data_IF_851784418625
#
_entry.id   IF_851784418625
#
_cell.length_a   1.000
_cell.length_b   1.000
_cell.length_c   1.000
_cell.angle_alpha   90.00
_cell.angle_beta   90.00
_cell.angle_gamma   90.00
#
_symmetry.space_group_name_H-M   'P 1'
#
loop_
_entity.id
_entity.type
_entity.pdbx_description
1 polymer ?
#
# COMPACT_ATOMS: atom_id res chain seq x y z
N UNK A 1 -11.33 -24.64 3.14
CA UNK A 1 -10.99 -23.56 1.76
C UNK A 1 -10.77 -24.86 0.84
N UNK A 2 -10.98 -24.20 -0.17
CA UNK A 2 -10.95 -25.24 -1.43
C UNK A 2 -9.53 -25.24 -1.60
N UNK A 3 -9.15 -26.53 -2.15
CA UNK A 3 -7.57 -26.81 -2.55
C UNK A 3 -6.60 -25.59 -3.80
N UNK A 4 -7.15 -24.70 -4.16
CA UNK A 4 -6.28 -24.22 -4.86
C UNK A 4 -5.95 -22.96 -3.76
N UNK A 5 -6.66 -22.55 -3.02
CA UNK A 5 -6.78 -21.37 -2.15
C UNK A 5 -5.93 -21.88 -1.04
N UNK A 6 -5.82 -23.25 -0.39
CA UNK A 6 -5.06 -23.86 0.44
C UNK A 6 -3.56 -23.76 -0.18
N UNK A 7 -3.25 -23.59 -1.64
CA UNK A 7 -1.40 -23.70 -2.43
C UNK A 7 -1.15 -22.43 -2.23
N UNK A 8 -2.71 -21.06 -2.33
CA UNK A 8 -2.07 -19.44 -2.32
C UNK A 8 -1.94 -19.55 -0.62
N UNK A 9 -2.56 -19.82 0.20
CA UNK A 9 -2.26 -19.58 1.60
C UNK A 9 -0.83 -20.17 2.02
N UNK A 10 -0.64 -21.00 1.72
CA UNK A 10 0.65 -21.63 1.82
C UNK A 10 2.24 -20.55 1.32
N UNK A 11 1.84 -20.71 0.31
CA UNK A 11 3.15 -19.58 -0.79
C UNK A 11 2.72 -18.00 0.70
N UNK A 12 1.68 -17.30 0.67
CA UNK A 12 1.27 -16.18 1.33
C UNK A 12 2.25 -16.71 2.69
N UNK A 13 2.15 -17.31 3.58
CA UNK A 13 3.01 -17.77 4.45
C UNK A 13 4.69 -17.61 4.52
N UNK A 14 4.88 -18.79 3.37
CA UNK A 14 6.15 -19.00 3.24
C UNK A 14 6.45 -17.31 2.91
N UNK A 15 5.89 -16.15 2.05
CA UNK A 15 6.62 -15.07 1.86
C UNK A 15 6.66 -14.26 2.95
N UNK A 16 5.94 -14.00 4.15
CA UNK A 16 5.73 -13.53 4.80
C UNK A 16 6.66 -13.95 6.28
N UNK A 17 7.24 -15.38 6.36
CA UNK A 17 7.76 -15.86 6.99
C UNK A 17 9.68 -15.73 6.93
N UNK A 18 9.29 -15.41 5.12
CA UNK A 18 11.00 -15.33 4.89
C UNK A 18 11.35 -14.08 4.98
N UNK A 19 10.41 -13.27 5.02
CA UNK A 19 10.36 -11.42 5.65
C UNK A 19 10.89 -11.12 6.66
N UNK A 20 9.66 -11.53 7.54
CA UNK A 20 9.48 -11.40 8.70
C UNK A 20 10.08 -12.73 10.01
N UNK A 21 11.14 -13.10 9.04
CA UNK A 21 11.86 -14.30 10.20
C UNK A 21 10.68 -15.75 10.80
N UNK A 22 11.04 -16.73 10.99
CA UNK A 22 10.63 -17.97 11.10
C UNK A 22 9.02 -17.74 12.24
N UNK A 23 7.92 -17.72 12.09
CA UNK A 23 7.40 -17.74 12.82
C UNK A 23 7.30 -18.39 14.35
N UNK A 24 7.00 -18.02 15.72
CA UNK A 24 6.87 -18.60 16.43
C UNK A 24 5.43 -19.26 16.98
N UNK A 25 5.91 -20.48 17.14
CA UNK A 25 4.27 -21.31 17.24
C UNK A 25 3.23 -20.68 18.08
N UNK A 26 2.19 -21.00 17.77
CA UNK A 26 0.93 -20.16 18.70
C UNK A 26 0.51 -20.63 20.08
N UNK A 27 1.78 -21.60 20.28
CA UNK A 27 1.66 -22.10 21.85
C UNK A 27 3.45 -21.18 22.52
N UNK A 28 3.73 -20.80 21.49
CA UNK A 28 5.14 -20.27 22.15
C UNK A 28 5.02 -19.31 23.49
N UNK A 29 5.66 -19.40 24.77
CA UNK A 29 5.68 -19.05 25.89
C UNK A 29 6.19 -17.21 25.04
N UNK A 30 6.96 -17.03 24.36
CA UNK A 30 7.49 -15.82 24.08
C UNK A 30 6.65 -15.35 23.15
N UNK A 31 5.90 -15.70 22.35
CA UNK A 31 5.09 -14.89 21.10
C UNK A 31 5.03 -13.72 21.38
N UNK A 32 4.07 -13.44 22.64
CA UNK A 32 4.11 -12.15 22.81
C UNK A 32 5.73 -10.89 23.08
N UNK A 33 6.32 -11.52 22.71
CA UNK A 33 7.74 -10.46 22.63
C UNK A 33 8.35 -10.94 21.12
N UNK A 34 7.64 -11.48 20.75
CA UNK A 34 8.21 -11.23 18.81
C UNK A 34 8.65 -10.10 18.69
N UNK A 35 9.61 -9.76 18.15
CA UNK A 35 10.30 -8.76 17.56
C UNK A 35 10.75 -9.11 15.99
N UNK A 36 9.98 -7.86 15.06
CA UNK A 36 10.18 -8.85 13.90
C UNK A 36 11.25 -7.94 13.41
N UNK A 37 12.35 -9.24 12.97
CA UNK A 37 14.13 -9.28 12.31
C UNK A 37 13.99 -8.01 11.66
N UNK A 38 15.34 -7.19 11.57
CA UNK A 38 15.55 -6.24 10.15
C UNK A 38 15.81 -6.61 9.02
N UNK A 39 14.78 -5.81 8.01
CA UNK A 39 14.15 -6.14 7.00
C UNK A 39 15.70 -5.46 6.02
N UNK A 40 16.07 -6.24 5.46
CA UNK A 40 17.61 -5.83 4.68
C UNK A 40 17.16 -4.50 3.74
N UNK A 41 16.24 -4.16 3.04
CA UNK A 41 16.21 -2.36 2.76
C UNK A 41 16.45 -1.64 3.31
N UNK A 42 15.84 -1.29 5.07
CA UNK A 42 15.02 -0.73 5.85
C UNK A 42 16.86 -0.29 6.85
N UNK A 43 16.65 1.00 6.88
CA UNK A 43 17.60 1.61 8.27
C UNK A 43 17.10 1.04 9.30
N UNK A 44 18.46 0.71 9.76
CA UNK A 44 17.49 -0.34 11.30
C UNK A 44 16.45 -1.34 11.30
N UNK A 45 16.46 -1.71 9.85
CA UNK A 45 15.57 -2.87 9.66
C UNK A 45 14.05 -2.97 9.55
N UNK A 46 13.48 -1.03 9.18
CA UNK A 46 12.32 -0.82 8.61
C UNK A 46 12.03 -0.12 7.99
N UNK A 47 10.95 -0.36 7.01
CA UNK A 47 10.78 0.16 5.59
C UNK A 47 9.17 0.60 5.10
N UNK A 48 9.09 1.91 5.05
CA UNK A 48 7.57 2.22 5.17
C UNK A 48 6.83 1.39 4.72
N UNK A 49 6.64 1.61 3.49
CA UNK A 49 5.42 0.90 2.71
C UNK A 49 5.62 -0.64 2.72
N UNK A 50 6.99 -1.18 2.93
CA UNK A 50 6.55 -2.61 3.40
C UNK A 50 5.79 -3.41 4.30
N UNK A 51 6.76 -2.73 5.38
CA UNK A 51 5.48 -2.92 6.73
C UNK A 51 4.48 -2.52 6.84
N UNK A 52 3.73 -0.90 5.86
CA UNK A 52 2.48 -0.95 5.73
C UNK A 52 1.94 -2.26 5.61
N UNK A 53 2.49 -2.86 4.00
CA UNK A 53 1.41 -3.80 3.20
C UNK A 53 1.44 -5.00 4.63
N UNK A 54 2.83 -5.51 5.09
CA UNK A 54 2.92 -6.56 5.94
C UNK A 54 2.00 -6.39 7.06
N UNK A 55 2.02 -5.66 7.58
CA UNK A 55 0.34 -4.88 8.96
C UNK A 55 -0.45 -5.53 8.03
N UNK A 56 -1.06 -5.20 7.32
CA UNK A 56 -2.01 -5.71 6.54
C UNK A 56 -2.28 -7.11 6.22
N UNK A 57 -1.18 -7.61 5.48
CA UNK A 57 -1.03 -9.20 5.47
C UNK A 57 -1.18 -10.19 6.64
N UNK A 58 -0.25 -9.39 7.73
CA UNK A 58 -0.90 -10.35 9.25
C UNK A 58 -2.27 -9.96 9.33
N UNK A 59 -2.83 -9.33 9.19
CA UNK A 59 -4.43 -9.54 9.64
C UNK A 59 -5.19 -10.12 8.86
N UNK A 60 -4.53 -10.03 7.64
CA UNK A 60 -5.87 -10.76 6.53
C UNK A 60 -5.61 -12.32 7.01
N UNK A 61 -4.28 -12.77 7.42
CA UNK A 61 -3.59 -13.94 7.83
C UNK A 61 -4.39 -14.75 9.21
N UNK A 62 -4.80 -13.79 9.90
CA UNK A 62 -5.89 -13.63 11.05
C UNK A 62 -7.29 -13.90 11.05
N UNK A 63 -7.86 -12.97 9.53
CA UNK A 63 -8.95 -13.58 9.37
C UNK A 63 -9.38 -14.65 8.63
N UNK A 64 -8.22 -14.80 7.76
CA UNK A 64 -8.20 -16.47 7.35
C UNK A 64 -8.39 -17.40 8.16
N UNK A 65 -7.42 -17.76 9.13
CA UNK A 65 -6.93 -18.25 9.80
C UNK A 65 -7.69 -18.61 11.10
N UNK A 66 -8.34 -17.75 11.54
CA UNK A 66 -8.40 -17.33 13.25
C UNK A 66 -7.40 -17.41 13.95
N UNK A 67 -5.86 -17.56 13.59
CA UNK A 67 -4.94 -17.47 14.79
C UNK A 67 -4.35 -15.88 15.24
N UNK A 68 -4.22 -16.44 16.44
CA UNK A 68 -4.47 -14.69 17.48
C UNK A 68 -2.16 -14.42 16.99
N UNK A 69 -1.71 -15.16 17.17
CA UNK A 69 -0.37 -15.13 17.04
C UNK A 69 -0.26 -14.06 15.67
N UNK A 70 -1.27 -13.69 14.33
CA UNK A 70 -1.06 -12.85 13.25
C UNK A 70 -1.43 -11.47 14.14
N UNK A 71 -2.36 -11.78 15.07
CA UNK A 71 -2.41 -10.18 15.53
C UNK A 71 -1.48 -9.94 16.19
N UNK A 72 -0.81 -10.62 16.83
CA UNK A 72 0.37 -10.35 17.91
C UNK A 72 1.48 -9.74 16.78
N UNK A 73 2.09 -10.31 15.91
CA UNK A 73 2.72 -9.77 14.53
C UNK A 73 2.60 -8.16 14.28
N UNK A 74 1.04 -8.58 13.72
CA UNK A 74 0.87 -7.13 13.48
C UNK A 74 0.54 -5.76 14.49
N UNK A 75 0.56 -5.93 15.53
CA UNK A 75 1.03 -4.94 16.85
C UNK A 75 2.17 -5.06 16.94
N UNK A 76 2.77 -5.66 17.12
CA UNK A 76 4.50 -6.09 16.92
C UNK A 76 5.11 -4.93 16.20
N UNK A 77 4.64 -5.22 14.57
CA UNK A 77 5.61 -4.10 13.56
C UNK A 77 4.74 -2.94 13.67
N UNK A 78 3.84 -2.89 14.46
CA UNK A 78 3.17 -1.33 14.77
C UNK A 78 4.11 -0.75 15.42
N UNK A 79 4.36 -1.24 16.65
CA UNK A 79 5.53 -0.43 17.68
C UNK A 79 6.60 -0.50 16.99
N UNK A 80 6.98 -1.63 16.60
CA UNK A 80 8.47 -0.99 15.88
C UNK A 80 8.72 -0.28 15.14
N UNK A 81 7.45 -0.31 14.14
CA UNK A 81 7.86 0.87 12.83
C UNK A 81 7.69 2.73 13.60
N UNK A 82 7.01 2.41 15.13
CA UNK A 82 6.80 3.94 15.53
C UNK A 82 7.96 3.89 16.48
N UNK A 83 8.32 3.24 16.46
CA UNK A 83 9.86 3.05 17.88
C UNK A 83 11.51 3.16 16.69
N UNK A 84 11.10 2.85 15.39
CA UNK A 84 12.23 3.13 14.53
C UNK A 84 12.43 4.15 13.56
N UNK A 85 10.77 4.04 12.55
CA UNK A 85 10.73 5.31 11.60
C UNK A 85 10.12 6.53 12.12
N UNK A 86 9.51 6.69 13.72
CA UNK A 86 8.79 7.79 14.41
C UNK A 86 9.75 8.50 15.22
N UNK A 87 11.40 7.98 15.37
CA UNK A 87 12.73 8.48 16.01
C UNK A 87 13.35 8.86 14.70
N UNK A 88 14.32 9.87 15.33
CA UNK A 88 15.62 10.34 14.40
C UNK A 88 16.62 9.36 14.18
N UNK A 89 17.64 9.29 12.86
CA UNK A 89 18.07 8.21 12.85
C UNK A 89 18.98 7.40 13.93
N UNK A 90 19.28 8.20 14.80
CA UNK A 90 20.65 7.92 15.91
C UNK A 90 19.78 7.45 16.85
N UNK A 91 18.07 7.19 16.84
CA UNK A 91 17.35 6.65 17.88
C UNK A 91 17.19 7.30 18.76
N UNK A 92 17.49 8.73 19.10
CA UNK A 92 17.58 9.37 20.57
C UNK A 92 16.22 10.45 20.74
N UNK A 93 15.43 10.50 19.59
CA UNK A 93 14.43 11.59 20.10
C UNK A 93 13.02 11.09 19.21
N UNK A 94 12.05 11.33 19.49
CA UNK A 94 10.37 11.00 18.28
C UNK A 94 11.18 12.56 16.98
N UNK A 95 10.34 12.17 16.04
CA UNK A 95 10.53 13.13 14.77
C UNK A 95 10.00 14.81 15.79
N UNK A 96 10.51 15.95 15.26
CA UNK A 96 9.59 16.83 15.40
C UNK A 96 8.62 17.09 15.27
N UNK A 97 7.65 17.65 16.83
CA UNK A 97 6.13 17.61 16.29
C UNK A 97 5.41 16.25 17.26
N UNK A 98 5.94 15.10 16.93
CA UNK A 98 5.72 13.87 18.01
C UNK A 98 5.94 14.28 19.54
N UNK A 99 5.28 13.03 20.53
CA UNK A 99 5.22 12.89 21.81
C UNK A 99 4.97 11.21 22.24
N UNK A 100 5.19 11.04 22.99
CA UNK A 100 4.85 9.74 23.72
C UNK A 100 3.05 9.51 24.01
N UNK A 101 2.53 10.22 23.74
CA UNK A 101 0.90 10.15 23.80
C UNK A 101 0.21 10.52 22.72
N UNK A 102 1.33 10.79 21.67
CA UNK A 102 1.09 11.34 20.00
C UNK A 102 2.30 11.00 19.38
N UNK A 103 2.17 9.86 18.90
CA UNK A 103 3.43 9.36 18.79
C UNK A 103 3.89 9.79 17.33
N UNK A 104 3.16 9.88 16.39
CA UNK A 104 3.41 10.36 14.65
C UNK A 104 2.72 11.77 14.55
N UNK A 105 2.59 12.70 15.84
CA UNK A 105 2.66 13.65 15.61
C UNK A 105 3.59 14.81 14.62
N UNK A 106 4.38 13.92 14.33
CA UNK A 106 5.50 14.21 13.59
C UNK A 106 6.20 13.70 12.35
N UNK A 107 4.81 12.86 12.17
CA UNK A 107 5.06 11.71 10.63
C UNK A 107 5.93 10.88 11.07
N UNK A 108 6.53 9.73 10.08
CA UNK A 108 7.20 8.62 9.77
C UNK A 108 7.89 9.34 8.93
N UNK A 109 9.79 8.30 8.97
CA UNK A 109 10.61 8.66 8.29
C UNK A 109 10.47 7.26 7.23
N UNK A 110 10.46 7.16 6.00
CA UNK A 110 10.91 6.21 4.91
C UNK A 110 11.34 5.13 5.37
N UNK A 111 12.87 5.15 5.95
CA UNK A 111 13.59 4.59 6.45
C UNK A 111 14.72 3.54 5.43
N UNK A 112 15.12 4.94 4.83
CA UNK A 112 16.42 4.43 3.80
C UNK A 112 17.92 4.55 4.09
N UNK A 113 18.46 3.54 3.85
CA UNK A 113 19.80 3.54 4.54
C UNK A 113 20.56 4.77 4.18
N UNK A 114 20.61 5.40 2.98
CA UNK A 114 20.73 7.10 2.52
C UNK A 114 20.03 7.81 3.18
N UNK A 115 20.99 8.72 4.02
CA UNK A 115 20.11 9.87 5.06
C UNK A 115 19.93 10.97 4.35
N UNK A 116 20.58 11.04 3.05
CA UNK A 116 19.97 12.95 2.49
C UNK A 116 20.03 12.55 0.82
N UNK A 117 18.75 13.65 0.74
CA UNK A 117 19.14 14.13 -0.90
C UNK A 117 17.57 13.08 -1.38
N UNK A 118 17.18 13.50 -2.54
CA UNK A 118 16.00 13.07 -3.30
C UNK A 118 15.92 11.71 -3.04
N UNK A 119 16.93 11.09 -3.36
CA UNK A 119 16.59 9.36 -3.01
C UNK A 119 16.81 8.75 -1.44
N UNK A 120 17.43 9.41 -1.12
CA UNK A 120 17.89 9.05 0.93
C UNK A 120 16.50 9.16 1.48
N UNK A 121 16.86 9.35 2.72
CA UNK A 121 15.36 9.32 3.78
C UNK A 121 14.70 10.53 3.65
N UNK A 122 13.69 10.56 4.56
CA UNK A 122 12.63 11.59 4.57
C UNK A 122 11.39 11.34 5.03
N UNK A 123 10.44 12.08 4.51
CA UNK A 123 8.92 11.60 4.38
C UNK A 123 8.29 11.22 2.98
N UNK A 124 7.64 10.70 2.77
CA UNK A 124 6.89 10.44 1.24
C UNK A 124 5.26 10.09 1.65
N UNK A 125 4.81 10.62 1.20
CA UNK A 125 3.30 11.41 1.21
C UNK A 125 2.61 10.04 1.24
N UNK A 126 2.93 9.35 -0.43
CA UNK A 126 1.95 8.41 -0.50
C UNK A 126 2.37 6.68 0.69
N UNK A 127 3.57 6.53 1.13
CA UNK A 127 3.89 5.97 1.87
C UNK A 127 3.05 6.17 3.30
N UNK A 128 3.20 7.28 3.65
CA UNK A 128 2.36 7.64 4.85
C UNK A 128 0.82 7.33 4.60
N UNK A 129 0.27 7.54 3.52
CA UNK A 129 -1.11 7.34 3.27
C UNK A 129 -1.27 5.47 3.55
N UNK A 130 -0.18 4.78 2.90
CA UNK A 130 -0.52 3.51 2.90
C UNK A 130 -0.29 2.88 4.60
N UNK A 131 0.59 3.69 5.54
CA UNK A 131 0.84 3.21 6.86
C UNK A 131 -0.81 3.69 7.48
N UNK A 132 -1.40 4.80 6.99
CA UNK A 132 -2.90 5.05 7.81
C UNK A 132 -3.64 4.38 7.60
N UNK A 133 -3.90 3.96 6.14
CA UNK A 133 -4.59 2.69 5.57
C UNK A 133 -4.43 1.24 6.54
N UNK A 134 -3.52 1.13 7.25
CA UNK A 134 -3.00 0.17 7.70
C UNK A 134 -3.09 -0.11 9.37
N UNK A 135 -3.38 1.10 9.83
CA UNK A 135 -3.22 1.29 11.51
C UNK A 135 -4.96 1.45 11.06
N UNK A 136 -6.07 2.19 10.26
CA UNK A 136 -7.15 2.10 9.75
C UNK A 136 -7.88 0.62 9.64
N UNK A 137 -7.19 -0.48 9.02
CA UNK A 137 -7.28 -1.65 9.42
C UNK A 137 -7.02 -2.14 10.72
N UNK A 138 -5.75 -1.97 11.48
CA UNK A 138 -5.80 -2.50 12.34
C UNK A 138 -7.34 -2.15 13.73
N UNK A 139 -7.73 -0.87 13.51
CA UNK A 139 -8.37 -0.49 14.41
C UNK A 139 -9.97 -1.26 13.67
N UNK A 140 -10.12 -1.74 12.80
CA UNK A 140 -11.28 -2.13 12.30
C UNK A 140 -10.93 -4.04 12.75
N UNK A 141 -10.16 -4.40 12.72
CA UNK A 141 -9.78 -5.89 13.09
C UNK A 141 -9.95 -6.49 14.85
N UNK A 142 -9.24 -4.99 15.16
CA UNK A 142 -8.99 -5.08 17.02
C UNK A 142 -10.06 -4.20 17.66
N UNK A 143 -10.85 -3.31 17.36
CA UNK A 143 -11.68 -2.64 17.65
C UNK A 143 -10.62 -1.34 18.74
N UNK A 144 -9.74 -1.27 18.73
CA UNK A 144 -9.07 -0.43 19.47
C UNK A 144 -8.66 1.11 18.44
N UNK A 145 -9.28 2.11 18.90
CA UNK A 145 -9.60 3.24 18.36
C UNK A 145 -8.18 3.95 17.79
N UNK A 146 -7.31 3.62 18.85
CA UNK A 146 -5.93 4.39 19.38
C UNK A 146 -5.84 4.26 17.24
N UNK A 147 -5.58 2.90 17.24
CA UNK A 147 -4.67 3.20 15.67
C UNK A 147 -5.16 4.09 14.50
N UNK A 148 -6.21 4.42 14.64
CA UNK A 148 -6.95 5.18 13.43
C UNK A 148 -6.83 6.58 14.33
N UNK A 149 -7.08 6.75 15.56
CA UNK A 149 -6.65 8.10 15.91
C UNK A 149 -5.36 8.66 15.80
N UNK A 150 -4.55 7.48 16.11
CA UNK A 150 -3.26 7.62 15.28
C UNK A 150 -2.56 8.16 13.60
N UNK A 151 -3.85 7.78 12.90
CA UNK A 151 -3.63 7.94 11.23
C UNK A 151 -4.45 9.26 11.13
N UNK A 152 -5.06 9.24 11.95
CA UNK A 152 -5.76 10.89 11.53
C UNK A 152 -4.87 12.19 12.28
N UNK A 153 -4.11 11.80 13.53
CA UNK A 153 -2.93 12.68 13.99
C UNK A 153 -2.14 12.87 12.50
N UNK A 154 -1.46 11.76 12.77
CA UNK A 154 -0.51 11.80 11.73
C UNK A 154 -1.01 12.69 10.19
N UNK A 155 -2.27 12.19 10.10
CA UNK A 155 -2.79 13.09 8.43
C UNK A 155 -2.97 14.92 8.83
N UNK A 156 -3.02 15.34 10.20
CA UNK A 156 -2.96 16.31 10.59
C UNK A 156 -2.06 16.90 10.55
N UNK A 157 -0.38 16.30 10.70
CA UNK A 157 0.46 17.00 11.11
C UNK A 157 1.41 16.75 9.99
N UNK A 158 1.54 15.80 9.11
CA UNK A 158 1.85 15.71 7.70
C UNK A 158 1.38 16.63 6.56
N UNK A 159 0.05 16.70 6.39
CA UNK A 159 -0.22 17.15 5.52
C UNK A 159 0.51 18.75 4.86
N UNK A 160 0.23 19.68 5.89
CA UNK A 160 0.24 20.78 5.77
C UNK A 160 2.03 20.80 4.96
N UNK A 161 3.11 20.50 5.39
CA UNK A 161 3.93 20.20 4.75
C UNK A 161 4.68 19.82 3.14
N UNK A 162 3.52 18.61 3.25
CA UNK A 162 3.67 18.21 1.76
C UNK A 162 2.44 19.58 0.04
N UNK A 163 2.09 20.20 1.41
CA UNK A 163 1.40 21.36 0.67
C UNK A 163 2.30 22.64 0.26
N UNK A 164 1.76 23.92 -0.80
CA UNK A 164 2.22 24.97 -0.79
C UNK A 164 0.88 25.41 -0.88
N UNK A 165 0.68 26.57 -0.14
CA UNK A 165 -0.40 27.46 -0.33
C UNK A 165 -2.06 26.55 -0.05
N UNK A 166 -2.29 26.10 0.82
CA UNK A 166 -3.35 24.74 0.94
C UNK A 166 -4.34 25.13 0.85
N UNK A 167 -4.68 27.18 1.39
CA UNK A 167 -5.99 27.88 1.35
C UNK A 167 -6.28 28.53 -0.09
N UNK A 168 -5.13 28.11 -1.20
CA UNK A 168 -5.09 28.77 -2.35
C UNK A 168 -6.51 27.80 -3.25
N UNK A 169 -6.99 28.66 -4.24
CA UNK A 169 -8.15 27.70 -5.09
C UNK A 169 -7.10 26.44 -5.91
N UNK A 170 -5.48 26.89 -5.99
CA UNK A 170 -4.78 25.79 -6.87
C UNK A 170 -3.79 25.26 -6.09
N UNK A 171 -4.02 24.82 -4.76
CA UNK A 171 -2.94 24.37 -3.59
C UNK A 171 -1.73 23.29 -4.96
N UNK A 172 -0.73 23.68 -4.74
CA UNK A 172 0.09 22.52 -5.35
C UNK A 172 0.86 21.61 -3.78
N UNK A 173 1.22 20.22 -4.41
CA UNK A 173 1.49 18.94 -3.76
C UNK A 173 2.85 18.89 -4.21
N UNK A 174 3.57 18.32 -3.04
CA UNK A 174 5.43 17.58 -2.87
C UNK A 174 5.33 16.22 -2.73
N UNK A 175 6.14 15.49 -3.12
CA UNK A 175 5.78 13.96 -3.04
C UNK A 175 6.52 13.52 -1.82
N UNK A 176 8.25 14.22 -1.69
CA UNK A 176 8.86 14.53 -0.76
C UNK A 176 9.72 15.24 0.10
N UNK A 177 9.77 15.44 1.63
CA UNK A 177 9.82 16.00 2.31
C UNK A 177 11.17 15.89 3.41
N UNK A 178 11.99 16.51 4.11
CA UNK A 178 12.97 16.14 4.95
C UNK A 178 12.07 15.29 6.34
N UNK A 179 12.99 14.53 6.77
CA UNK A 179 12.27 13.84 8.20
C UNK A 179 12.20 14.67 9.00
N UNK A 180 12.36 15.95 9.20
CA UNK A 180 11.62 17.02 9.90
C UNK A 180 10.52 17.60 9.64
N UNK A 181 10.20 17.12 8.66
CA UNK A 181 9.33 18.02 8.01
C UNK A 181 9.41 19.39 7.68
N UNK A 182 11.11 20.06 7.44
CA UNK A 182 11.30 21.55 7.48
C UNK A 182 11.66 21.95 5.84
N UNK A 183 11.49 21.01 5.05
CA UNK A 183 11.59 21.36 3.31
C UNK A 183 11.50 20.39 2.83
N UNK A 184 11.27 20.98 1.33
CA UNK A 184 11.09 19.98 0.75
C UNK A 184 12.51 19.45 -0.21
N UNK A 185 12.58 17.87 -0.08
CA UNK A 185 13.55 17.03 -1.03
C UNK A 185 13.33 16.58 -2.28
N UNK A 186 12.32 16.70 -3.38
CA UNK A 186 11.72 17.06 -4.35
C UNK A 186 10.79 18.20 -4.83
N UNK A 187 10.85 18.54 -6.06
CA UNK A 187 9.54 20.10 -6.69
C UNK A 187 8.78 19.17 -7.14
N UNK A 188 8.11 17.75 -7.93
CA UNK A 188 7.78 17.41 -8.32
C UNK A 188 6.59 17.06 -7.09
N UNK A 189 4.94 16.72 -7.93
CA UNK A 189 4.21 15.64 -7.66
C UNK A 189 4.35 14.33 -7.81
N UNK A 190 3.47 13.88 -6.88
CA UNK A 190 3.43 12.59 -6.93
C UNK A 190 1.96 12.26 -7.81
N UNK A 191 2.53 10.92 -9.03
CA UNK A 191 0.93 10.71 -9.47
C UNK A 191 -0.51 10.87 -8.34
N UNK A 192 -0.02 9.62 -7.83
CA UNK A 192 -1.06 9.34 -6.69
C UNK A 192 -1.29 10.14 -5.14
N UNK A 193 -0.31 11.10 -5.10
CA UNK A 193 -0.61 11.59 -3.71
C UNK A 193 -1.72 12.32 -3.48
N UNK A 194 -2.37 12.80 -4.38
CA UNK A 194 -3.32 13.76 -4.14
C UNK A 194 -4.42 12.69 -3.62
N UNK A 195 -4.84 11.67 -4.28
CA UNK A 195 -6.09 10.54 -4.56
C UNK A 195 -5.81 9.83 -3.69
N UNK A 196 -4.93 9.04 -3.23
CA UNK A 196 -4.35 8.41 -2.18
C UNK A 196 -4.88 8.96 -0.72
N UNK A 197 -4.32 10.43 -0.79
CA UNK A 197 -4.77 11.13 0.46
C UNK A 197 -6.23 11.41 0.91
N UNK A 198 -6.97 11.65 -0.23
CA UNK A 198 -8.43 12.18 -0.29
C UNK A 198 -8.46 10.97 -0.09
N UNK A 199 -8.59 9.64 -0.29
CA UNK A 199 -9.36 8.53 -0.22
C UNK A 199 -9.24 8.49 0.98
N UNK A 200 -7.67 7.75 1.56
CA UNK A 200 -7.17 7.57 2.68
C UNK A 200 -7.66 8.36 3.73
N UNK A 201 -8.07 9.36 3.69
CA UNK A 201 -8.24 10.46 5.08
C UNK A 201 -9.75 10.16 4.83
N UNK A 202 -10.55 10.16 3.71
CA UNK A 202 -11.88 9.73 3.46
C UNK A 202 -12.49 8.80 4.74
N UNK A 203 -11.59 7.61 4.71
CA UNK A 203 -11.20 5.89 5.28
C UNK A 203 -11.33 6.22 6.49
N UNK A 204 -10.43 7.17 7.06
CA UNK A 204 -9.43 7.67 8.24
C UNK A 204 -10.93 8.46 9.31
N UNK A 205 -11.56 9.54 8.82
CA UNK A 205 -12.89 9.92 9.07
C UNK A 205 -14.11 9.62 8.92
N UNK A 206 -14.39 8.47 8.18
CA UNK A 206 -15.58 7.79 8.12
C UNK A 206 -15.32 6.51 9.45
N UNK A 207 -14.29 5.98 10.07
CA UNK A 207 -14.14 5.73 11.04
C UNK A 207 -13.99 6.49 12.59
N UNK A 208 -13.61 7.57 12.71
CA UNK A 208 -13.27 8.33 13.37
C UNK A 208 -14.88 8.37 14.47
N UNK A 209 -14.45 8.88 15.75
CA UNK A 209 -15.74 9.41 16.53
C UNK A 209 -16.68 10.56 16.22
N UNK A 210 -15.71 11.00 15.43
CA UNK A 210 -15.75 12.72 15.07
C UNK A 210 -15.80 12.57 13.46
N UNK A 211 -16.91 12.81 12.59
CA UNK A 211 -16.64 12.96 11.09
C UNK A 211 -16.51 14.11 10.28
N UNK A 212 -15.73 14.95 11.01
CA UNK A 212 -15.53 16.02 10.66
C UNK A 212 -14.02 16.20 11.04
N UNK A 213 -13.41 15.56 11.38
CA UNK A 213 -11.96 15.53 12.16
C UNK A 213 -10.78 16.02 10.60
N UNK A 214 -11.21 15.34 9.50
CA UNK A 214 -9.98 15.95 8.53
C UNK A 214 -11.11 16.90 7.84
N UNK A 215 -12.01 17.42 7.50
CA UNK A 215 -12.88 17.80 6.18
C UNK A 215 -11.74 19.20 5.40
N UNK A 216 -10.85 19.78 6.32
CA UNK A 216 -10.33 20.68 5.69
C UNK A 216 -9.66 20.00 5.26
N UNK A 217 -8.39 18.96 5.47
CA UNK A 217 -7.45 18.14 4.88
C UNK A 217 -8.36 17.68 3.63
N UNK A 218 -9.39 17.14 3.69
CA UNK A 218 -10.09 16.62 2.42
C UNK A 218 -10.04 17.14 1.46
N UNK A 219 -10.83 18.49 2.54
CA UNK A 219 -11.36 19.70 0.54
C UNK A 219 -9.70 20.23 0.48
N UNK A 220 -8.66 20.44 0.89
CA UNK A 220 -7.43 20.89 0.52
C UNK A 220 -7.03 19.70 -0.66
N UNK A 221 -6.91 18.23 -0.19
CA UNK A 221 -6.59 17.20 -1.48
C UNK A 221 -7.16 17.20 -2.50
N UNK A 222 -9.20 17.44 -2.60
CA UNK A 222 -9.96 17.69 -3.41
C UNK A 222 -10.12 18.75 -4.68
N UNK A 223 -9.18 19.61 -4.11
CA UNK A 223 -9.07 20.85 -4.88
C UNK A 223 -7.95 20.42 -6.27
N UNK A 224 -6.66 19.40 -5.87
CA UNK A 224 -6.65 18.59 -6.37
C UNK A 224 -7.03 17.63 -7.48
N UNK A 225 -7.38 17.04 -6.88
CA UNK A 225 -8.09 15.67 -7.14
C UNK A 225 -8.76 16.30 -8.41
N UNK A 226 -9.60 17.88 -8.07
CA UNK A 226 -10.62 17.65 -8.99
C UNK A 226 -9.53 18.10 -10.50
N UNK A 227 -8.62 18.87 -10.62
CA UNK A 227 -7.80 18.94 -11.67
C UNK A 227 -7.44 17.96 -12.29
N UNK A 228 -6.85 16.84 -11.65
CA UNK A 228 -6.06 15.63 -12.04
C UNK A 228 -6.44 14.37 -12.21
N UNK A 229 -7.88 14.25 -11.35
CA UNK A 229 -8.66 12.77 -12.11
C UNK A 229 -9.32 12.94 -13.38
N UNK A 230 -9.67 14.04 -13.76
CA UNK A 230 -10.14 14.22 -15.43
C UNK A 230 -8.85 13.90 -16.26
N UNK A 231 -7.48 14.12 -16.14
CA UNK A 231 -6.32 14.05 -16.73
C UNK A 231 -5.90 12.77 -16.97
N UNK A 232 -6.34 12.28 -15.91
CA UNK A 232 -4.91 11.23 -15.14
C UNK A 232 -4.78 9.61 -16.30
N UNK A 233 -3.38 9.46 -16.66
CA UNK A 233 -2.87 8.62 -17.69
C UNK A 233 -1.42 8.54 -16.68
N UNK A 234 -1.15 7.07 -16.99
CA UNK A 234 -0.06 6.35 -16.53
C UNK A 234 0.23 5.39 -17.39
N UNK A 235 1.86 5.24 -17.48
CA UNK A 235 2.19 3.53 -18.17
C UNK A 235 3.16 2.47 -17.09
N UNK A 236 3.08 3.28 -15.94
CA UNK A 236 3.57 2.42 -15.14
C UNK A 236 2.84 1.60 -14.27
N UNK A 237 3.23 0.44 -14.16
CA UNK A 237 2.59 -0.80 -13.94
C UNK A 237 2.00 -0.48 -12.30
N UNK A 238 2.78 -0.03 -11.22
CA UNK A 238 2.42 0.02 -10.05
C UNK A 238 1.99 1.16 -9.65
N UNK A 239 1.45 2.58 -10.27
CA UNK A 239 0.71 3.64 -10.68
C UNK A 239 -0.99 3.14 -11.08
N UNK A 240 -0.41 2.42 -11.80
CA UNK A 240 -1.62 1.74 -12.54
C UNK A 240 -2.73 0.60 -11.34
N UNK A 241 -1.63 -0.36 -10.27
CA UNK A 241 -2.56 -1.27 -10.09
C UNK A 241 -2.97 -0.07 -8.26
N UNK A 242 -2.01 0.72 -8.11
CA UNK A 242 -2.49 0.99 -6.67
C UNK A 242 -3.85 2.36 -6.97
N UNK A 243 -3.50 2.77 -8.36
CA UNK A 243 -4.75 3.87 -8.18
C UNK A 243 -6.15 3.08 -8.52
N UNK A 244 -6.03 1.60 -9.48
CA UNK A 244 -7.38 0.72 -8.86
C UNK A 244 -7.71 0.32 -7.97
N UNK A 245 -6.24 -0.04 -6.76
CA UNK A 245 -6.71 -0.02 -5.57
C UNK A 245 -7.44 1.29 -4.76
N UNK A 246 -6.92 2.40 -4.79
CA UNK A 246 -7.38 3.25 -4.51
C UNK A 246 -8.62 3.41 -4.83
N UNK A 247 -9.32 3.76 -5.80
CA UNK A 247 -10.08 4.23 -6.41
C UNK A 247 -11.47 3.54 -6.31
N UNK A 248 -11.36 2.20 -5.87
CA UNK A 248 -12.17 1.19 -5.67
C UNK A 248 -13.21 1.26 -4.12
N UNK A 249 -11.67 1.92 -3.18
CA UNK A 249 -12.64 2.42 -1.85
C UNK A 249 -13.75 3.54 -1.96
N UNK A 250 -13.31 3.93 -3.29
CA UNK A 250 -14.54 4.80 -3.49
C UNK A 250 -16.06 4.77 -4.37
N UNK A 251 -15.45 3.71 -4.71
CA UNK A 251 -16.65 2.82 -5.43
C UNK A 251 -17.31 1.46 -5.18
N UNK A 252 -17.78 1.45 -4.35
CA UNK A 252 -18.40 0.08 -3.95
C UNK A 252 -19.16 -1.26 -4.95
N UNK A 253 -19.86 -0.44 -5.29
CA UNK A 253 -20.62 -0.56 -6.73
C UNK A 253 -20.20 -0.09 -8.11
N UNK A 254 -19.22 -0.78 -8.69
CA UNK A 254 -19.16 -0.07 -10.15
C UNK A 254 -20.44 -0.70 -10.97
N UNK A 255 -20.43 0.41 -11.62
CA UNK A 255 -21.70 0.48 -12.93
C UNK A 255 -20.77 0.47 -14.30
N UNK A 256 -20.95 -0.03 -15.20
CA UNK A 256 -21.11 -0.40 -16.84
C UNK A 256 -22.57 0.40 -17.57
N UNK A 257 -22.19 1.33 -18.29
CA UNK A 257 -21.40 2.35 -18.10
C UNK A 257 -20.97 3.42 -16.87
N UNK A 258 -19.48 3.75 -16.67
CA UNK A 258 -19.14 4.43 -15.36
C UNK A 258 -19.97 5.42 -14.73
N UNK A 259 -20.10 5.73 -13.89
CA UNK A 259 -21.23 6.75 -13.54
C UNK A 259 -20.08 7.92 -13.74
N UNK A 260 -21.10 9.28 -13.78
CA UNK A 260 -20.15 10.82 -13.94
C UNK A 260 -19.05 11.26 -12.51
N UNK A 261 -19.36 9.79 -11.76
CA UNK A 261 -18.54 10.53 -10.14
C UNK A 261 -16.89 10.61 -10.76
N UNK A 262 -15.95 11.46 -10.09
CA UNK A 262 -14.81 11.39 -10.65
C UNK A 262 -14.31 9.89 -10.50
N UNK A 263 -14.57 9.42 -9.32
CA UNK A 263 -13.82 7.64 -8.78
C UNK A 263 -13.78 6.70 -9.55
N UNK A 264 -15.51 6.56 -10.48
CA UNK A 264 -15.55 5.90 -10.76
C UNK A 264 -15.35 5.86 -12.40
N UNK A 265 -15.17 7.43 -12.98
CA UNK A 265 -14.47 7.85 -14.29
C UNK A 265 -12.96 7.77 -14.08
N UNK A 266 -12.14 7.96 -12.67
CA UNK A 266 -10.51 7.52 -12.69
C UNK A 266 -10.22 5.78 -12.79
N UNK A 267 -11.38 5.33 -11.89
CA UNK A 267 -11.46 3.63 -12.38
C UNK A 267 -11.55 3.16 -13.37
N UNK A 268 -12.22 3.55 -13.87
CA UNK A 268 -12.62 3.13 -15.77
C UNK A 268 -11.31 3.16 -16.24
N UNK A 269 -10.44 4.61 -16.23
CA UNK A 269 -9.57 5.44 -17.25
C UNK A 269 -8.43 4.44 -16.95
N UNK A 270 -8.47 4.27 -15.70
CA UNK A 270 -7.19 3.19 -15.63
C UNK A 270 -7.09 1.79 -15.76
N UNK A 271 -8.00 1.12 -15.69
CA UNK A 271 -8.52 0.06 -16.61
C UNK A 271 -7.92 0.36 -18.16
N UNK A 272 -8.80 1.62 -18.62
CA UNK A 272 -8.10 1.12 -20.17
C UNK A 272 -6.75 1.47 -20.26
N UNK A 273 -5.92 2.37 -19.14
CA UNK A 273 -4.56 2.23 -19.12
C UNK A 273 -3.44 1.03 -19.03
N UNK A 274 -4.38 0.16 -18.33
CA UNK A 274 -3.70 -1.53 -17.97
C UNK A 274 -4.43 -2.19 -19.48
N UNK A 275 -5.23 -1.91 -20.24
CA UNK A 275 -5.92 -2.47 -21.48
C UNK A 275 -4.79 -2.39 -22.24
N UNK A 276 -4.42 -1.02 -22.42
CA UNK A 276 -3.35 -0.21 -23.00
C UNK A 276 -1.77 -1.09 -23.27
N UNK A 277 -1.52 -1.06 -21.85
CA UNK A 277 -0.31 -1.64 -21.56
C UNK A 277 -0.08 -3.44 -22.20
N UNK A 278 -1.09 -4.07 -21.34
CA UNK A 278 -1.23 -5.27 -21.51
C UNK A 278 -1.59 -5.73 -23.45
N UNK A 279 -2.08 -4.96 -23.86
CA UNK A 279 -1.96 -4.39 -25.82
C UNK A 279 -0.62 -5.10 -26.02
N UNK A 280 0.08 -3.76 -25.58
CA UNK A 280 1.92 -3.84 -26.35
C UNK A 280 2.38 -5.10 -25.85
N UNK A 281 1.93 -6.19 -24.89
CA UNK A 281 2.79 -7.02 -25.10
C UNK A 281 4.18 -7.19 -23.89
N UNK A 282 3.14 -5.90 -22.53
CA UNK A 282 4.41 -5.78 -21.52
C UNK A 282 4.66 -6.81 -20.72
N UNK A 283 3.66 -8.02 -20.39
CA UNK A 283 3.84 -8.68 -19.42
C UNK A 283 4.46 -10.22 -20.21
N UNK A 284 4.23 -10.03 -21.45
CA UNK A 284 4.87 -10.91 -22.71
C UNK A 284 6.50 -10.24 -22.60
N UNK A 285 7.47 -9.80 -21.96
CA UNK A 285 8.39 -9.47 -22.43
C UNK A 285 9.28 -10.26 -21.32
N UNK A 286 10.70 -10.18 -21.06
CA UNK A 286 11.55 -11.12 -20.74
C UNK A 286 11.63 -10.31 -19.28
N UNK A 287 11.36 -11.44 -17.95
CA UNK A 287 11.37 -10.68 -16.37
C UNK A 287 12.27 -9.96 -16.36
N UNK A 288 13.52 -10.22 -16.66
CA UNK A 288 14.92 -9.34 -16.25
C UNK A 288 14.85 -7.90 -16.39
N UNK A 289 13.60 -7.30 -17.50
CA UNK A 289 13.62 -6.06 -17.39
C UNK A 289 11.81 -5.52 -16.68
N UNK A 290 11.78 -6.28 -16.09
CA UNK A 290 10.65 -5.66 -15.28
C UNK A 290 10.69 -6.14 -13.53
N UNK A 291 9.87 -5.00 -13.28
CA UNK A 291 10.38 -5.03 -11.31
C UNK A 291 8.77 -6.06 -11.10
N UNK A 292 9.35 -7.19 -10.26
CA UNK A 292 8.37 -8.07 -9.62
C UNK A 292 7.11 -7.08 -8.70
N UNK A 293 7.70 -6.45 -7.48
CA UNK A 293 6.69 -5.50 -6.85
C UNK A 293 5.98 -4.77 -7.58
N UNK A 294 5.99 -4.14 -8.42
CA UNK A 294 5.28 -3.45 -9.43
C UNK A 294 4.31 -3.95 -9.66
N UNK A 295 4.55 -5.33 -10.86
CA UNK A 295 3.24 -6.07 -11.18
C UNK A 295 3.22 -6.61 -9.91
N UNK A 296 3.19 -6.83 -9.33
CA UNK A 296 2.11 -7.60 -7.83
C UNK A 296 1.08 -6.49 -7.30
N UNK A 297 1.65 -5.00 -7.53
CA UNK A 297 1.00 -4.17 -7.49
C UNK A 297 -0.09 -3.62 -8.47
N UNK A 298 0.43 -4.17 -9.67
CA UNK A 298 -1.00 -4.61 -10.74
C UNK A 298 -2.26 -5.48 -10.72
N UNK A 299 -1.46 -6.93 -10.22
CA UNK A 299 -2.35 -7.69 -9.37
C UNK A 299 -3.17 -7.22 -8.92
N UNK A 300 -3.01 -6.64 -7.64
CA UNK A 300 -3.99 -6.05 -6.62
C UNK A 300 -4.67 -5.13 -7.18
N UNK A 301 -4.31 -4.58 -7.90
CA UNK A 301 -5.76 -3.09 -8.47
C UNK A 301 -6.59 -4.08 -9.71
N UNK A 302 -5.76 -5.30 -10.05
CA UNK A 302 -6.36 -6.13 -11.10
C UNK A 302 -8.05 -6.87 -10.08
N UNK A 303 -7.22 -7.11 -8.97
CA UNK A 303 -8.27 -7.71 -8.39
C UNK A 303 -9.03 -7.16 -7.05
N UNK A 304 -8.89 -5.16 -7.46
CA UNK A 304 -9.65 -4.55 -7.00
C UNK A 304 -10.92 -3.73 -8.07
N UNK A 305 -10.51 -4.07 -9.18
CA UNK A 305 -11.13 -3.98 -10.62
C UNK A 305 -12.01 -4.94 -10.81
N UNK A 306 -11.99 -6.25 -9.97
CA UNK A 306 -12.99 -7.53 -10.79
C UNK A 306 -14.42 -7.10 -10.63
N UNK A 307 -14.92 -6.31 -9.80
CA UNK A 307 -16.35 -5.71 -9.80
C UNK A 307 -16.87 -5.57 -11.22
N UNK A 308 -16.23 -4.41 -11.53
CA UNK A 308 -16.06 -3.51 -12.74
C UNK A 308 -16.23 -4.22 -13.99
N UNK A 309 -15.09 -5.01 -14.04
CA UNK A 309 -14.54 -5.71 -15.08
C UNK A 309 -16.11 -7.22 -15.57
N UNK A 310 -16.84 -7.27 -13.99
CA UNK A 310 -18.06 -8.34 -14.24
C UNK A 310 -19.57 -7.64 -15.11
N UNK A 311 -19.20 -6.18 -14.70
CA UNK A 311 -20.17 -5.57 -15.60
C UNK A 311 -20.29 -5.07 -16.92
N UNK A 312 -19.08 -4.59 -17.24
CA UNK A 312 -18.04 -4.64 -18.94
C UNK A 312 -18.76 -5.93 -19.72
N UNK A 313 -18.89 -6.62 -18.94
CA UNK A 313 -19.23 -7.99 -19.55
C UNK A 313 -20.58 -8.48 -20.60
N UNK A 314 -21.93 -7.46 -20.40
CA UNK A 314 -22.65 -7.66 -20.71
C UNK A 314 -23.09 -7.39 -22.24
N UNK A 315 -22.21 -6.78 -23.19
CA UNK A 315 -21.51 -6.38 -24.64
C UNK A 315 -21.52 -7.24 -25.38
N UNK A 316 -22.04 -8.62 -25.45
CA UNK A 316 -21.26 -9.36 -26.89
C UNK A 316 -19.92 -10.24 -26.46
N UNK A 317 -19.96 -11.26 -25.72
CA UNK A 317 -19.55 -12.63 -25.30
C UNK A 317 -18.07 -13.17 -26.20
N UNK A 318 -16.88 -12.06 -26.09
CA UNK A 318 -16.01 -12.71 -26.73
C UNK A 318 -15.21 -13.43 -25.95
N UNK A 319 -14.84 -14.72 -25.49
CA UNK A 319 -14.07 -14.99 -24.88
C UNK A 319 -12.48 -14.83 -24.46
N UNK A 320 -12.72 -14.32 -26.09
CA UNK A 320 -10.93 -14.27 -26.21
C UNK A 320 -10.90 -12.05 -26.39
N UNK A 321 -11.80 -11.25 -25.30
CA UNK A 321 -11.08 -10.02 -25.36
C UNK A 321 -10.32 -10.22 -24.13
N UNK A 322 -9.75 -8.65 -24.17
CA UNK A 322 -8.47 -8.33 -23.31
C UNK A 322 -8.93 -8.01 -22.00
N UNK A 323 -10.30 -7.27 -21.69
CA UNK A 323 -11.17 -8.13 -20.25
C UNK A 323 -10.80 -9.56 -19.74
N UNK A 324 -11.13 -10.50 -20.68
CA UNK A 324 -10.87 -12.00 -20.25
C UNK A 324 -9.64 -11.81 -20.16
N UNK A 325 -8.26 -11.42 -20.51
CA UNK A 325 -7.12 -11.34 -20.10
C UNK A 325 -6.93 -11.17 -18.44
N UNK A 326 -7.51 -9.83 -18.42
CA UNK A 326 -7.22 -9.16 -17.58
C UNK A 326 -7.32 -9.72 -16.22
N UNK A 327 -8.45 -10.47 -16.10
CA UNK A 327 -8.77 -11.45 -14.87
C UNK A 327 -7.99 -12.44 -14.58
N UNK A 328 -7.19 -13.21 -15.04
CA UNK A 328 -6.10 -13.99 -15.08
C UNK A 328 -4.90 -13.45 -14.83
N UNK A 329 -4.79 -12.20 -15.07
CA UNK A 329 -3.64 -11.24 -14.89
C UNK A 329 -2.78 -11.63 -13.92
N UNK A 330 -3.48 -11.58 -12.49
CA UNK A 330 -3.26 -11.52 -11.32
C UNK A 330 -2.03 -12.94 -11.17
N UNK A 331 -3.18 -13.46 -11.30
CA UNK A 331 -2.67 -15.36 -11.23
C UNK A 331 -1.57 -15.71 -12.14
N UNK A 332 -1.47 -15.37 -13.34
CA UNK A 332 -0.30 -15.43 -14.63
C UNK A 332 0.95 -14.21 -14.28
N UNK A 333 0.46 -13.28 -13.61
CA UNK A 333 1.76 -12.50 -12.64
C UNK A 333 2.16 -13.20 -11.51
N UNK A 334 1.54 -13.66 -10.64
CA UNK A 334 2.03 -14.59 -9.48
C UNK A 334 3.31 -15.62 -10.16
N UNK A 335 2.56 -16.56 -11.27
CA UNK A 335 2.84 -17.66 -12.01
C UNK A 335 4.23 -17.33 -12.41
N UNK A 336 4.41 -16.46 -13.36
CA UNK A 336 5.43 -16.41 -14.22
C UNK A 336 6.73 -15.52 -13.24
N UNK A 337 6.88 -14.97 -11.66
CA UNK A 337 7.61 -14.73 -10.91
C UNK A 337 7.75 -15.78 -10.27
N UNK A 338 6.89 -16.82 -9.58
CA UNK A 338 7.43 -18.04 -8.35
C UNK A 338 8.09 -19.20 -9.82
N UNK A 339 7.79 -18.78 -11.38
CA UNK A 339 8.58 -20.24 -12.30
C UNK A 339 10.26 -18.99 -12.51
N UNK A 340 10.33 -17.89 -12.02
CA UNK A 340 11.41 -17.86 -12.37
C UNK A 340 12.24 -17.90 -11.08
N UNK A 341 11.59 -18.12 -9.80
CA UNK A 341 12.39 -18.51 -8.33
C UNK A 341 12.75 -17.56 -7.86
N UNK A 342 12.06 -16.38 -8.08
CA UNK A 342 12.23 -14.94 -7.00
C UNK A 342 11.07 -14.92 -5.65
N UNK A 343 10.27 -15.49 -5.68
CA UNK A 343 8.49 -15.52 -5.27
C UNK A 343 8.64 -17.49 -4.88
N UNK A 344 7.45 -18.02 -3.56
CA UNK A 344 7.37 -16.96 -2.10
C UNK A 344 8.99 -16.63 -1.75
N UNK A 345 9.91 -17.97 -1.92
CA UNK A 345 11.03 -17.49 -1.27
C UNK A 345 12.03 -17.49 -2.15
N UNK A 346 13.08 -16.60 -2.06
CA UNK A 346 14.29 -16.40 -2.94
C UNK A 346 15.10 -17.31 -3.39
N UNK A 347 15.29 -17.86 -4.70
CA UNK A 347 16.68 -18.89 -5.05
C UNK A 347 17.69 -18.38 -4.76
N UNK A 348 18.69 -19.59 -4.06
CA UNK A 348 20.38 -18.99 -3.53
C UNK A 348 20.96 -17.85 -4.60
N UNK A 349 21.18 -18.16 -6.05
CA UNK A 349 21.45 -17.62 -6.71
C UNK A 349 20.89 -16.41 -7.71
N UNK A 350 20.78 -15.34 -6.90
CA UNK A 350 21.00 -13.28 -7.19
C UNK A 350 21.20 -12.41 -7.11
N UNK A 351 21.47 -11.63 -8.04
CA UNK A 351 22.29 -10.27 -7.34
C UNK A 351 21.78 -9.77 -6.26
N UNK A 352 22.89 -8.71 -5.36
CA UNK A 352 22.50 -8.17 -4.53
C UNK A 352 21.62 -7.23 -4.46
N UNK A 353 21.43 -6.51 -5.57
CA UNK A 353 20.25 -5.44 -5.57
C UNK A 353 18.47 -6.26 -6.07
N UNK A 354 18.55 -7.76 -6.11
CA UNK A 354 17.39 -8.22 -6.03
C UNK A 354 16.85 -8.74 -4.63
N UNK A 355 18.18 -9.07 -3.55
CA UNK A 355 18.70 -8.94 -2.11
C UNK A 355 17.57 -8.21 -1.83
N UNK A 356 17.97 -6.90 -1.95
CA UNK A 356 17.51 -5.30 -1.48
C UNK A 356 15.82 -5.48 -1.63
N UNK A 357 15.62 -5.74 -2.71
CA UNK A 357 14.25 -5.28 -3.28
C UNK A 357 12.98 -6.63 -2.55
N UNK A 358 13.58 -7.84 -1.69
CA UNK A 358 13.40 -8.84 -1.78
C UNK A 358 12.21 -8.62 -0.57
N UNK A 359 12.41 -8.03 0.64
CA UNK A 359 11.10 -7.57 1.58
C UNK A 359 9.82 -6.70 0.72
N UNK A 360 9.61 -5.56 0.18
CA UNK A 360 8.99 -5.41 -0.73
C UNK A 360 8.37 -6.10 -1.70
N UNK A 361 8.81 -7.23 -1.94
CA UNK A 361 8.98 -7.89 -3.07
C UNK A 361 7.88 -8.91 -2.32
N UNK A 362 8.15 -10.15 -1.73
CA UNK A 362 7.50 -10.62 -0.74
C UNK A 362 6.18 -10.19 -0.18
N UNK A 363 6.27 -9.06 0.15
CA UNK A 363 4.93 -8.18 1.12
C UNK A 363 3.75 -8.23 -0.20
N UNK A 364 4.16 -8.05 -1.51
CA UNK A 364 3.15 -7.44 -2.33
C UNK A 364 3.03 -8.72 -2.78
N UNK A 365 3.78 -9.66 -3.06
CA UNK A 365 3.57 -10.96 -3.60
C UNK A 365 2.34 -11.87 -2.55
N UNK A 366 2.53 -11.65 -1.47
CA UNK A 366 1.85 -12.32 -0.56
C UNK A 366 0.16 -11.39 -0.41
N UNK A 367 0.36 -10.12 -1.21
CA UNK A 367 -1.04 -9.21 -1.34
C UNK A 367 -1.39 -9.70 -2.51
N UNK A 368 -0.67 -9.99 -3.44
CA UNK A 368 -1.28 -10.51 -4.98
C UNK A 368 -1.83 -11.73 -4.87
N UNK A 369 -1.51 -12.72 -4.47
CA UNK A 369 -2.26 -14.30 -4.15
C UNK A 369 -3.18 -14.03 -3.37
N UNK A 370 -3.84 -13.34 -2.12
CA UNK A 370 -4.74 -13.14 -1.42
C UNK A 370 -4.48 -11.69 -0.87
N UNK A 371 -5.60 -10.75 -1.88
CA UNK A 371 -5.84 -9.05 -1.32
C UNK A 371 -5.90 -9.10 0.06
N UNK A 372 -6.83 -9.57 0.43
CA UNK A 372 -7.84 -9.73 2.39
C UNK A 372 -8.27 -8.59 2.30
N UNK A 373 -7.88 -8.09 3.44
CA UNK A 373 -8.06 -6.60 4.19
C UNK A 373 -7.55 -5.40 3.18
N UNK A 374 -6.54 -6.12 2.26
CA UNK A 374 -6.52 -4.39 1.16
C UNK A 374 -7.55 -4.40 0.28
N UNK A 375 -8.38 -5.17 -0.08
CA UNK A 375 -9.64 -4.94 -1.04
C UNK A 375 -11.44 -4.73 0.22
N UNK A 376 -12.15 -4.18 -0.81
CA UNK A 376 -13.35 -4.76 0.53
C UNK A 376 -13.49 -5.75 -0.01
N UNK A 377 -14.26 -6.46 1.38
CA UNK A 377 -14.61 -7.82 1.06
C UNK A 377 -15.81 -7.92 1.05
N UNK A 378 -16.61 -8.68 0.52
CA UNK A 378 -18.65 -8.76 -0.56
C UNK A 378 -19.01 -9.01 1.11
#
# INVERSE_FOLDING_TARGET
>A
MAAPDAKKLAKFIQAMDSTYGRFPEPNDPNLSQWVPPPAAEGHRGRYLWTDGFAVVNFLTLYKITGETQYLTFATNLVTAVHDVLGYTRDGKQRLPGATDDDPLGGGLRIGKHDESGPDGDGQYFHYLTVWMFALNRMSLVTGNKWYNDQAVSMAKAALPHFMTNASAERPRMFWKVSMDLSHRLVNSEGNLDPIDGYVTYSLLQQLSDNHHVLDGEISALKKIVDQKAPHYSTHDTLDIGMTLWTAHWLVPEPAWPPEQGWASQLQYRTLQNLIKIANTGYFDRPLESRLAFREFGTALGVHAALPLLDKMRDSEGSKFSVESKLRTLPDQICEAWEDFGLVPVLDKDVSQRLTELMPITAVMYATALIPGLMIRQP
#
